data_IF_209232262433
#
_entry.id   IF_209232262433
#
_cell.length_a   1.000
_cell.length_b   1.000
_cell.length_c   1.000
_cell.angle_alpha   90.00
_cell.angle_beta   90.00
_cell.angle_gamma   90.00
#
_symmetry.space_group_name_H-M   'P 1'
#
loop_
_entity.id
_entity.type
_entity.pdbx_description
1 polymer ?
#
# COMPACT_ATOMS: atom_id res chain seq x y z
N UNK A 1 7.95 28.75 -6.77
CA UNK A 1 7.68 27.94 -8.16
C UNK A 1 8.17 26.96 -7.15
N UNK A 2 7.52 25.60 -7.89
CA UNK A 2 8.13 24.04 -7.85
C UNK A 2 9.17 23.64 -8.85
N UNK A 3 10.23 22.96 -8.35
CA UNK A 3 11.29 22.48 -8.91
C UNK A 3 10.62 21.74 -10.24
N UNK A 4 11.49 21.51 -11.52
CA UNK A 4 10.64 20.42 -12.44
C UNK A 4 11.07 19.07 -11.86
N UNK A 5 9.87 18.32 -11.13
CA UNK A 5 9.90 17.00 -11.09
C UNK A 5 10.43 16.18 -12.61
N UNK A 6 10.90 14.60 -12.21
CA UNK A 6 10.74 13.84 -13.27
C UNK A 6 9.28 12.98 -13.18
N UNK A 7 8.95 13.75 -14.64
CA UNK A 7 7.64 12.84 -15.46
C UNK A 7 7.25 11.47 -14.94
N UNK A 8 6.89 11.05 -13.15
CA UNK A 8 6.74 9.75 -12.87
C UNK A 8 5.63 9.76 -12.37
N UNK A 9 4.59 9.14 -12.40
CA UNK A 9 3.07 9.17 -11.76
C UNK A 9 3.76 9.04 -10.07
N UNK A 10 2.60 10.26 -9.38
CA UNK A 10 3.05 10.09 -8.12
C UNK A 10 1.45 9.74 -7.44
N UNK A 11 1.55 8.97 -6.13
CA UNK A 11 0.61 8.42 -5.80
C UNK A 11 -0.08 9.65 -4.20
N UNK A 12 0.74 10.18 -3.52
CA UNK A 12 0.71 10.90 -2.38
C UNK A 12 1.02 12.42 -2.35
N UNK A 13 1.22 13.18 -1.71
CA UNK A 13 1.11 14.62 -1.32
C UNK A 13 1.37 15.08 0.09
N UNK A 14 2.49 14.81 0.63
CA UNK A 14 2.19 15.33 2.42
C UNK A 14 2.48 16.35 2.70
N UNK A 15 2.12 17.83 2.91
CA UNK A 15 2.82 18.72 3.59
C UNK A 15 3.00 18.12 4.87
N UNK A 16 4.06 18.61 5.70
CA UNK A 16 4.94 19.05 7.10
C UNK A 16 5.82 20.15 7.16
N UNK A 17 6.30 20.62 8.01
CA UNK A 17 7.59 21.85 8.39
C UNK A 17 8.07 20.39 9.11
N UNK A 18 9.10 20.25 8.30
CA UNK A 18 9.61 19.24 9.08
C UNK A 18 11.19 19.32 9.55
N UNK A 19 11.59 20.25 9.34
CA UNK A 19 12.81 21.13 9.84
C UNK A 19 12.71 21.94 11.04
N UNK A 20 11.33 22.72 10.68
CA UNK A 20 11.03 23.61 12.39
C UNK A 20 11.23 24.71 11.86
N UNK A 21 11.01 25.55 10.80
CA UNK A 21 11.51 26.79 10.64
C UNK A 21 9.69 27.69 10.44
N UNK A 22 9.13 26.72 10.27
CA UNK A 22 7.53 27.65 10.33
C UNK A 22 6.97 27.58 9.21
N UNK A 23 7.85 27.09 7.90
CA UNK A 23 7.79 26.83 6.63
C UNK A 23 6.88 25.66 6.29
N UNK A 24 6.15 25.57 5.51
CA UNK A 24 5.62 24.25 4.97
C UNK A 24 6.21 23.57 4.06
N UNK A 25 6.75 22.62 3.96
CA UNK A 25 7.22 21.45 3.07
C UNK A 25 6.22 20.63 2.50
N UNK A 26 6.72 19.46 1.80
CA UNK A 26 6.10 19.11 0.86
C UNK A 26 7.06 17.57 0.80
N UNK A 27 6.69 16.79 1.19
CA UNK A 27 6.97 15.11 0.33
C UNK A 27 6.00 14.98 -0.50
N UNK A 28 6.63 14.03 -1.97
CA UNK A 28 5.93 13.78 -2.80
C UNK A 28 6.32 12.48 -3.32
N UNK A 29 5.42 11.35 -2.81
CA UNK A 29 5.27 9.45 -2.93
C UNK A 29 5.05 9.15 -4.70
N UNK A 30 6.84 8.89 -4.70
CA UNK A 30 7.00 8.00 -6.27
C UNK A 30 6.30 6.77 -6.76
N UNK A 31 5.44 6.69 -7.58
CA UNK A 31 4.32 5.34 -7.76
C UNK A 31 4.87 4.88 -8.30
N UNK A 32 4.87 4.81 -9.76
CA UNK A 32 4.96 4.67 -11.36
C UNK A 32 5.97 5.08 -12.25
N UNK A 33 6.91 4.73 -12.61
CA UNK A 33 7.26 4.85 -14.01
C UNK A 33 6.31 4.39 -15.05
N UNK A 34 5.91 5.34 -15.79
CA UNK A 34 4.91 4.61 -17.50
C UNK A 34 5.71 3.91 -17.99
N UNK A 35 5.34 3.25 -18.57
CA UNK A 35 6.45 1.92 -19.46
C UNK A 35 7.09 1.02 -19.10
N UNK A 36 7.61 1.06 -17.18
CA UNK A 36 8.51 0.69 -16.75
C UNK A 36 8.27 0.25 -15.39
N UNK A 37 7.14 0.18 -15.80
CA UNK A 37 6.72 -1.14 -14.17
C UNK A 37 7.33 -2.66 -13.85
N UNK A 38 8.42 -2.89 -12.78
CA UNK A 38 7.89 -2.05 -11.63
C UNK A 38 9.30 -1.27 -11.25
N UNK A 39 9.61 -1.20 -12.80
CA UNK A 39 10.91 0.36 -11.39
C UNK A 39 10.56 1.19 -11.26
N UNK A 40 10.97 1.14 -9.62
CA UNK A 40 11.02 2.25 -8.50
C UNK A 40 11.25 4.15 -8.97
N UNK A 41 10.08 4.59 -9.13
CA UNK A 41 10.77 5.97 -9.34
C UNK A 41 11.50 6.95 -7.84
N UNK A 42 11.48 8.19 -8.14
CA UNK A 42 11.89 8.87 -7.39
C UNK A 42 10.66 8.98 -6.43
N UNK A 43 10.81 9.22 -5.18
CA UNK A 43 10.02 10.49 -4.24
C UNK A 43 11.43 11.66 -3.99
N UNK A 44 10.51 12.55 -2.96
CA UNK A 44 11.07 14.01 -3.09
C UNK A 44 10.44 14.60 -1.88
N UNK A 45 11.64 14.91 -1.47
CA UNK A 45 11.09 16.46 -0.07
C UNK A 45 11.21 17.39 -0.79
N UNK A 46 10.21 17.96 -0.80
CA UNK A 46 10.43 19.75 -1.30
C UNK A 46 10.55 20.56 -0.26
N UNK A 47 11.55 21.33 0.29
CA UNK A 47 11.82 22.42 0.69
C UNK A 47 11.18 23.62 0.64
N UNK A 48 10.65 24.37 1.15
CA UNK A 48 10.03 26.08 1.03
C UNK A 48 10.95 26.75 1.66
N UNK A 49 10.92 28.11 1.42
CA UNK A 49 11.65 28.94 1.58
C UNK A 49 10.59 30.17 2.32
N UNK A 50 9.79 30.08 2.64
CA UNK A 50 8.62 30.66 3.31
C UNK A 50 8.10 31.90 2.01
N UNK A 51 7.99 31.54 1.09
CA UNK A 51 7.79 32.26 -0.11
C UNK A 51 7.25 31.72 -1.32
N UNK A 52 6.91 30.35 -0.76
CA UNK A 52 6.71 29.67 -1.95
C UNK A 52 7.43 29.01 -2.56
N UNK A 53 8.77 28.90 -2.69
CA UNK A 53 9.78 28.71 -3.40
C UNK A 53 10.42 27.53 -3.27
N UNK A 54 10.47 26.23 -3.90
CA UNK A 54 10.77 24.68 -2.91
C UNK A 54 12.25 24.22 -4.06
N UNK A 55 12.90 23.60 -3.14
CA UNK A 55 13.85 23.16 -3.70
C UNK A 55 14.15 21.48 -3.51
N UNK A 56 14.62 20.73 -4.20
CA UNK A 56 14.73 19.07 -3.84
C UNK A 56 15.74 19.21 -2.45
N UNK A 57 15.18 18.58 -1.49
CA UNK A 57 16.00 17.84 -0.12
C UNK A 57 16.92 16.70 -0.74
N UNK A 58 18.16 16.44 -0.16
CA UNK A 58 18.72 15.33 -0.23
C UNK A 58 17.69 14.17 0.88
N UNK A 59 17.56 13.25 0.40
CA UNK A 59 16.75 12.27 1.37
C UNK A 59 16.94 11.00 1.03
N UNK A 60 17.22 10.25 2.46
CA UNK A 60 17.69 8.32 2.14
C UNK A 60 16.82 7.95 1.68
N UNK A 61 15.18 7.95 1.48
CA UNK A 61 14.29 7.52 1.22
C UNK A 61 13.87 8.13 -0.61
N UNK A 62 14.83 8.65 -1.10
CA UNK A 62 14.85 9.18 -2.28
C UNK A 62 14.19 7.77 -3.44
N UNK A 63 14.56 6.46 -3.33
CA UNK A 63 14.14 5.37 -3.58
C UNK A 63 13.53 4.29 -2.57
N UNK A 64 13.30 4.88 -1.96
CA UNK A 64 12.14 3.56 -1.05
C UNK A 64 11.58 2.46 -1.66
N UNK A 65 10.87 2.86 -2.49
CA UNK A 65 9.73 1.94 -3.36
C UNK A 65 8.92 2.53 -4.21
N UNK A 66 7.20 2.15 -4.62
CA UNK A 66 6.47 2.58 -5.51
C UNK A 66 5.52 2.85 -4.11
N UNK A 67 6.12 3.97 -4.22
CA UNK A 67 5.17 4.67 -2.07
C UNK A 67 3.75 4.66 -3.13
N UNK A 68 2.56 4.01 -2.05
CA UNK A 68 1.37 4.22 -2.44
C UNK A 68 0.72 5.16 -1.43
N UNK A 69 1.49 5.57 0.46
CA UNK A 69 0.87 6.55 1.36
C UNK A 69 2.14 6.75 1.78
N UNK A 70 1.53 7.61 2.89
CA UNK A 70 3.00 8.48 3.59
C UNK A 70 2.25 8.94 4.57
N UNK A 71 2.69 9.08 6.25
CA UNK A 71 1.93 9.71 6.91
C UNK A 71 3.57 10.84 8.28
N UNK A 72 3.06 11.40 8.58
CA UNK A 72 3.95 12.30 9.66
C UNK A 72 3.74 12.64 10.95
N UNK A 73 4.40 11.97 11.59
CA UNK A 73 3.72 11.48 12.65
C UNK A 73 5.42 11.41 14.09
N UNK A 74 4.91 12.05 15.35
CA UNK A 74 5.93 11.86 15.91
C UNK A 74 6.55 10.89 17.29
N UNK A 75 7.13 9.67 16.34
CA UNK A 75 7.01 8.51 16.77
C UNK A 75 7.88 8.34 18.63
N UNK A 76 9.06 8.72 18.31
CA UNK A 76 10.57 8.65 19.47
C UNK A 76 9.99 10.02 20.15
N UNK A 77 8.68 10.81 20.00
CA UNK A 77 8.33 11.80 21.25
C UNK A 77 9.31 12.97 21.43
N UNK A 78 10.26 13.60 20.59
CA UNK A 78 11.01 14.54 20.05
C UNK A 78 10.67 15.52 20.05
N UNK A 79 9.32 15.98 19.22
CA UNK A 79 9.44 17.18 18.77
C UNK A 79 9.07 17.42 17.76
N UNK A 80 10.09 16.41 16.66
CA UNK A 80 10.06 16.62 15.31
C UNK A 80 9.20 15.70 14.56
N UNK A 81 8.27 15.83 13.55
CA UNK A 81 7.63 14.91 12.49
C UNK A 81 8.54 13.69 11.85
N UNK A 82 8.46 12.63 12.15
CA UNK A 82 8.97 11.59 11.58
C UNK A 82 8.15 11.04 10.43
N UNK A 83 8.71 10.53 9.20
CA UNK A 83 8.11 10.12 7.70
C UNK A 83 7.95 8.54 7.78
N UNK A 84 6.50 7.93 8.06
CA UNK A 84 6.15 6.62 7.30
C UNK A 84 6.01 6.62 6.26
N UNK A 85 6.22 5.49 5.80
CA UNK A 85 5.60 5.27 4.27
C UNK A 85 5.68 3.79 3.86
N UNK A 86 4.04 3.62 3.02
CA UNK A 86 4.20 2.48 2.21
C UNK A 86 3.83 2.12 0.78
N UNK A 87 4.02 0.88 0.64
CA UNK A 87 3.72 0.95 -0.96
C UNK A 87 3.91 -0.20 -1.27
N UNK A 88 4.26 -0.72 -2.69
CA UNK A 88 3.83 -1.84 -3.52
C UNK A 88 5.30 -2.57 -3.57
N UNK A 89 5.22 -3.90 -2.88
CA UNK A 89 6.46 -4.67 -3.01
C UNK A 89 7.74 -3.95 -1.58
N UNK A 90 7.24 -3.58 -1.17
CA UNK A 90 7.93 -2.82 0.06
C UNK A 90 7.51 -3.11 1.29
N UNK A 91 7.93 -3.11 2.30
CA UNK A 91 7.62 -2.84 3.91
C UNK A 91 7.16 -1.98 4.14
N UNK A 92 6.06 -1.18 5.53
CA UNK A 92 6.12 -0.42 5.89
C UNK A 92 7.12 0.04 6.23
N UNK A 93 8.16 1.72 6.11
CA UNK A 93 9.23 2.06 6.25
C UNK A 93 9.17 3.20 7.44
N UNK A 94 10.13 3.42 8.39
CA UNK A 94 9.81 4.53 9.20
C UNK A 94 11.52 5.19 9.57
N UNK A 95 11.06 6.31 9.10
CA UNK A 95 12.47 7.58 8.81
C UNK A 95 12.53 8.19 9.85
N UNK A 96 13.24 8.49 10.95
CA UNK A 96 12.96 9.03 12.22
C UNK A 96 13.78 10.47 11.51
N UNK A 97 12.70 11.70 11.78
CA UNK A 97 13.80 12.81 11.65
C UNK A 97 14.79 13.33 12.98
N UNK A 98 15.73 13.44 11.87
CA UNK A 98 17.07 14.45 13.18
C UNK A 98 17.26 15.91 13.07
N UNK A 99 18.01 16.69 13.81
CA UNK A 99 18.84 17.69 13.42
C UNK A 99 19.45 17.44 11.90
N UNK A 100 20.05 16.42 11.84
CA UNK A 100 21.09 16.55 10.84
C UNK A 100 20.50 15.37 9.69
N UNK A 101 19.14 15.34 9.62
CA UNK A 101 18.58 14.71 8.83
C UNK A 101 17.46 13.29 8.98
N UNK A 102 17.27 12.63 8.11
CA UNK A 102 16.35 11.23 8.16
C UNK A 102 17.19 10.16 8.62
N UNK A 103 16.91 9.21 9.20
CA UNK A 103 17.39 7.47 9.47
C UNK A 103 16.57 6.64 9.17
N UNK A 104 16.91 5.57 8.51
CA UNK A 104 16.26 4.88 8.58
C UNK A 104 16.19 3.62 10.09
N UNK A 105 14.77 3.44 10.84
CA UNK A 105 14.78 2.75 11.60
C UNK A 105 13.37 1.64 11.74
N UNK A 106 13.29 1.28 10.66
CA UNK A 106 12.08 0.22 10.81
C UNK A 106 12.53 -0.70 10.86
N UNK A 107 13.62 -1.48 11.26
CA UNK A 107 13.94 -2.56 11.91
C UNK A 107 14.12 -2.30 13.72
N UNK A 108 13.93 -0.86 14.05
CA UNK A 108 13.63 -0.85 15.43
C UNK A 108 12.46 -0.61 15.77
N UNK A 109 11.62 -0.47 14.52
CA UNK A 109 9.80 -0.44 15.34
C UNK A 109 9.46 -2.04 15.07
N UNK A 110 10.14 -2.72 13.72
CA UNK A 110 9.42 -3.90 13.57
C UNK A 110 10.60 -5.09 13.52
N UNK A 111 10.27 -5.92 14.51
CA UNK A 111 10.77 -7.54 14.64
C UNK A 111 11.29 -8.02 13.17
N UNK A 112 9.98 -7.69 12.77
CA UNK A 112 10.15 -8.60 10.99
C UNK A 112 9.24 -7.36 10.36
N UNK A 113 9.96 -7.21 9.43
CA UNK A 113 9.03 -6.11 8.47
C UNK A 113 8.49 -7.21 7.47
N UNK A 114 7.14 -6.85 7.27
CA UNK A 114 6.93 -7.45 6.41
C UNK A 114 6.22 -6.75 4.83
N UNK A 115 6.67 -7.09 3.97
CA UNK A 115 6.71 -6.56 2.55
C UNK A 115 4.95 -7.05 1.80
N UNK A 116 4.32 -6.36 1.12
CA UNK A 116 3.03 -6.48 0.81
C UNK A 116 2.51 -5.34 -0.36
N UNK A 117 1.33 -5.21 -0.47
CA UNK A 117 0.71 -4.51 -1.49
C UNK A 117 -0.02 -3.26 -1.00
N UNK A 118 0.77 -2.79 0.39
CA UNK A 118 0.14 -1.73 0.88
C UNK A 118 -0.48 -0.21 0.02
N UNK A 119 -1.40 -0.07 0.83
CA UNK A 119 -2.21 0.62 -0.09
C UNK A 119 -2.25 1.91 0.67
N UNK A 120 -2.41 1.93 2.06
CA UNK A 120 -3.07 2.53 3.01
C UNK A 120 -2.00 2.42 4.59
N UNK A 121 -1.96 3.53 5.02
CA UNK A 121 -1.46 3.56 6.69
C UNK A 121 -2.23 4.99 7.48
N UNK A 122 -2.45 4.20 8.44
CA UNK A 122 -3.05 4.91 9.46
C UNK A 122 -2.64 4.95 10.87
N UNK A 123 -2.45 6.11 11.71
CA UNK A 123 -2.14 5.97 13.37
C UNK A 123 -3.00 6.71 14.07
N UNK A 124 -3.18 5.78 15.38
CA UNK A 124 -4.36 6.00 16.38
C UNK A 124 -4.21 5.53 17.71
N UNK A 125 -4.41 5.63 18.81
CA UNK A 125 -4.40 4.86 20.07
C UNK A 125 -5.95 4.25 20.17
N UNK A 126 -5.70 2.63 19.56
CA UNK A 126 -6.70 1.96 19.61
C UNK A 126 -6.92 1.02 20.70
N UNK A 127 -5.40 0.95 21.59
CA UNK A 127 -5.32 0.44 22.78
C UNK A 127 -5.60 1.11 23.90
N UNK A 128 -5.98 2.72 23.69
CA UNK A 128 -6.06 3.79 24.57
C UNK A 128 -4.90 4.06 25.50
N UNK A 129 -3.52 3.61 25.53
CA UNK A 129 -2.52 3.51 25.79
C UNK A 129 -1.60 5.24 26.25
N UNK A 130 -2.03 6.04 24.70
CA UNK A 130 -1.63 7.28 24.89
C UNK A 130 -0.44 7.12 23.74
N UNK A 131 -0.27 5.76 22.87
CA UNK A 131 0.66 5.39 22.27
C UNK A 131 0.35 5.44 20.64
N UNK A 132 0.11 5.67 19.60
CA UNK A 132 -0.06 5.50 18.55
C UNK A 132 -0.11 4.25 17.97
N UNK A 133 -0.70 3.49 17.80
CA UNK A 133 -0.61 2.18 16.81
C UNK A 133 -0.94 2.20 15.40
N UNK A 134 -0.84 1.55 14.85
CA UNK A 134 -1.22 1.27 13.04
C UNK A 134 -1.54 0.52 12.81
N UNK A 135 -2.31 0.97 11.80
CA UNK A 135 -3.54 0.06 10.91
C UNK A 135 -2.81 0.52 9.13
N UNK A 136 -2.63 -0.45 8.43
CA UNK A 136 -2.17 -0.91 7.59
C UNK A 136 -3.21 -1.81 6.20
N UNK A 137 -3.82 -1.08 5.59
CA UNK A 137 -4.65 -1.08 4.66
C UNK A 137 -3.58 -2.28 3.49
N UNK A 138 -4.05 -3.19 2.91
CA UNK A 138 -3.57 -4.42 1.76
C UNK A 138 -4.33 -4.66 1.10
N UNK A 139 -4.32 -5.88 -0.19
CA UNK A 139 -5.03 -6.29 -0.91
C UNK A 139 -5.81 -6.91 -0.03
N UNK A 140 -5.80 -7.55 1.13
CA UNK A 140 -6.75 -8.61 1.62
C UNK A 140 -6.43 -10.20 0.94
N UNK A 141 -6.80 -10.67 1.59
CA UNK A 141 -6.95 -12.08 1.88
C UNK A 141 -7.81 -13.02 1.04
N UNK A 142 -9.06 -12.37 0.66
CA UNK A 142 -9.91 -13.01 -0.54
C UNK A 142 -9.56 -12.64 -1.55
N UNK A 143 -8.29 -12.50 -2.30
CA UNK A 143 -7.66 -12.81 -3.59
C UNK A 143 -7.36 -14.34 -4.32
N UNK A 144 -7.09 -14.12 -5.62
CA UNK A 144 -5.94 -15.07 -6.21
C UNK A 144 -4.64 -15.79 -5.67
N UNK A 145 -4.20 -14.23 -5.13
CA UNK A 145 -3.11 -14.34 -4.64
C UNK A 145 -2.78 -14.39 -2.97
N UNK A 146 -2.18 -15.41 -3.05
CA UNK A 146 -1.51 -15.71 -1.47
C UNK A 146 -0.43 -15.57 -1.67
N UNK A 147 0.33 -15.21 -0.08
CA UNK A 147 1.24 -14.79 0.22
C UNK A 147 1.91 -15.27 1.54
N UNK A 148 3.11 -15.65 1.76
CA UNK A 148 4.01 -15.57 3.31
C UNK A 148 5.05 -15.73 3.58
N UNK A 149 5.36 -15.82 4.01
CA UNK A 149 7.45 -16.21 4.48
C UNK A 149 7.68 -17.35 3.80
N UNK A 150 6.66 -18.34 3.33
CA UNK A 150 7.18 -19.75 3.24
C UNK A 150 6.75 -20.26 1.66
N UNK A 151 5.55 -19.08 1.58
CA UNK A 151 5.60 -19.34 -0.05
C UNK A 151 5.15 -17.57 -0.44
N UNK A 152 5.80 -17.06 -0.68
CA UNK A 152 6.23 -15.80 -1.16
C UNK A 152 5.72 -15.42 -2.53
N UNK A 153 4.85 -14.22 -2.47
CA UNK A 153 4.70 -13.61 -4.30
C UNK A 153 5.93 -12.61 -4.52
N UNK A 154 6.52 -12.91 -6.12
CA UNK A 154 7.37 -12.74 -6.40
C UNK A 154 6.94 -12.25 -7.85
N UNK A 155 7.99 -10.79 -8.01
CA UNK A 155 7.95 -10.44 -9.55
C UNK A 155 9.23 -10.12 -10.05
N UNK A 156 9.84 -11.15 -10.82
CA UNK A 156 10.98 -11.43 -11.63
C UNK A 156 10.69 -10.14 -12.67
N UNK A 157 11.87 -9.25 -12.98
CA UNK A 157 11.40 -8.15 -14.53
C UNK A 157 13.10 -8.26 -14.98
N UNK A 158 13.09 -8.11 -16.43
CA UNK A 158 14.59 -7.87 -17.01
C UNK A 158 13.53 -7.08 -18.18
N UNK A 159 14.88 -6.77 -19.08
CA UNK A 159 14.40 -7.00 -20.56
C UNK A 159 14.95 -8.05 -21.43
N UNK A 160 14.43 -8.98 -21.19
CA UNK A 160 13.93 -10.61 -21.48
C UNK A 160 14.35 -10.93 -23.25
N UNK A 161 13.47 -10.14 -23.67
CA UNK A 161 13.90 -10.21 -25.75
C UNK A 161 14.92 -9.16 -25.87
N UNK A 162 15.46 -8.23 -24.97
CA UNK A 162 16.57 -7.07 -25.62
C UNK A 162 15.71 -6.19 -26.61
N UNK A 163 14.51 -5.91 -26.06
CA UNK A 163 13.76 -5.15 -26.82
C UNK A 163 13.86 -3.72 -26.22
N UNK A 164 14.11 -3.15 -24.85
CA UNK A 164 14.02 -1.88 -24.46
C UNK A 164 12.95 -1.86 -23.90
N UNK A 165 12.16 -2.84 -23.31
CA UNK A 165 10.97 -2.85 -22.77
C UNK A 165 11.48 -3.86 -21.21
N UNK A 166 10.57 -3.02 -20.36
CA UNK A 166 10.71 -3.84 -19.12
C UNK A 166 9.71 -5.07 -19.24
N UNK A 167 10.31 -6.13 -18.97
CA UNK A 167 9.02 -7.66 -18.76
C UNK A 167 8.50 -8.24 -17.28
N UNK A 168 7.30 -7.74 -16.77
CA UNK A 168 7.11 -8.19 -15.76
C UNK A 168 6.89 -9.51 -15.46
N UNK A 169 7.32 -10.68 -14.67
CA UNK A 169 6.77 -11.67 -14.39
C UNK A 169 6.31 -12.00 -12.93
N UNK A 170 4.98 -12.04 -12.55
CA UNK A 170 4.45 -12.20 -11.55
C UNK A 170 4.12 -13.43 -11.13
N UNK A 171 5.05 -13.87 -10.25
CA UNK A 171 4.54 -15.83 -9.78
C UNK A 171 4.02 -14.97 -8.31
N UNK A 172 3.01 -16.95 -8.23
CA UNK A 172 2.86 -17.01 -6.67
C UNK A 172 2.49 -18.69 -6.42
N UNK A 173 2.41 -18.62 -5.21
CA UNK A 173 2.15 -20.53 -5.07
C UNK A 173 0.66 -21.13 -5.42
N UNK A 174 0.66 -22.10 -6.08
CA UNK A 174 -0.42 -22.89 -5.76
C UNK A 174 0.06 -24.41 -5.73
N UNK A 175 -0.23 -25.19 -4.76
CA UNK A 175 -0.23 -26.30 -4.11
C UNK A 175 1.17 -26.88 -3.85
N UNK A 176 2.32 -25.67 -3.59
CA UNK A 176 3.15 -25.70 -3.01
C UNK A 176 4.48 -25.58 -4.32
N UNK A 177 4.39 -25.30 -5.27
CA UNK A 177 4.66 -24.59 -6.28
C UNK A 177 4.49 -23.08 -6.93
N UNK A 178 5.35 -22.24 -7.21
CA UNK A 178 5.04 -21.10 -7.60
C UNK A 178 5.11 -21.30 -9.18
N UNK A 179 4.26 -20.40 -9.81
CA UNK A 179 3.56 -20.95 -10.86
C UNK A 179 3.70 -18.91 -11.70
N UNK A 180 3.78 -18.71 -12.65
CA UNK A 180 3.83 -17.37 -13.15
C UNK A 180 2.18 -16.86 -13.76
N UNK A 181 2.12 -15.46 -13.07
CA UNK A 181 0.48 -15.41 -13.45
C UNK A 181 0.65 -14.64 -15.14
N UNK A 182 0.74 -15.38 -15.73
CA UNK A 182 0.63 -14.94 -16.96
C UNK A 182 0.42 -15.97 -17.83
N UNK A 183 -0.71 -15.63 -18.84
CA UNK A 183 -0.81 -16.74 -20.11
C UNK A 183 -0.28 -16.83 -21.19
N UNK A 184 -0.24 -17.90 -21.60
CA UNK A 184 0.39 -18.27 -22.85
C UNK A 184 0.41 -17.29 -23.82
N UNK A 185 -0.64 -17.18 -24.30
CA UNK A 185 -0.92 -15.69 -24.99
C UNK A 185 -0.39 -14.56 -24.94
N UNK A 186 -0.57 -13.71 -23.64
CA UNK A 186 0.08 -13.05 -23.09
C UNK A 186 1.73 -12.73 -22.64
N UNK A 187 2.57 -14.12 -22.66
CA UNK A 187 3.69 -14.34 -22.76
C UNK A 187 4.35 -14.12 -24.33
N UNK A 188 3.41 -14.85 -25.14
CA UNK A 188 3.67 -14.75 -26.31
C UNK A 188 3.93 -13.52 -27.29
N UNK A 189 2.77 -12.73 -26.71
CA UNK A 189 2.94 -10.90 -27.42
C UNK A 189 3.24 -10.28 -26.34
N UNK A 190 4.05 -10.40 -25.51
CA UNK A 190 5.04 -9.47 -24.45
C UNK A 190 6.52 -9.91 -24.96
N UNK A 191 6.71 -11.45 -25.19
CA UNK A 191 8.38 -12.21 -25.92
C UNK A 191 8.38 -12.82 -26.81
N UNK A 192 8.11 -12.33 -28.25
CA UNK A 192 8.19 -13.37 -29.26
C UNK A 192 8.55 -14.95 -29.33
N UNK A 193 10.23 -14.72 -28.85
CA UNK A 193 10.89 -15.94 -29.16
C UNK A 193 9.85 -16.68 -28.14
N UNK A 194 9.18 -16.88 -27.22
CA UNK A 194 8.43 -17.72 -26.33
C UNK A 194 7.56 -18.73 -27.41
N UNK A 195 7.10 -18.28 -28.62
CA UNK A 195 5.98 -19.05 -29.55
C UNK A 195 6.72 -20.42 -29.56
N UNK A 196 7.75 -20.30 -29.99
CA UNK A 196 8.78 -21.09 -30.20
C UNK A 196 8.98 -22.46 -28.60
N UNK A 197 9.41 -21.64 -27.92
CA UNK A 197 9.55 -22.97 -26.49
C UNK A 197 7.83 -23.55 -26.29
N UNK A 198 7.06 -22.60 -26.32
CA UNK A 198 5.78 -23.15 -25.64
C UNK A 198 4.98 -23.19 -26.86
N UNK A 199 4.71 -24.09 -27.71
CA UNK A 199 4.23 -24.78 -28.78
C UNK A 199 2.90 -24.95 -28.39
N UNK A 200 2.36 -25.54 -27.25
CA UNK A 200 0.60 -25.38 -26.93
C UNK A 200 0.59 -25.26 -25.35
N UNK A 201 -0.68 -25.08 -25.51
CA UNK A 201 -1.38 -24.75 -24.26
C UNK A 201 -0.65 -25.78 -22.97
N UNK A 202 -0.98 -26.95 -23.30
CA UNK A 202 -0.48 -28.29 -22.62
C UNK A 202 1.46 -27.99 -22.15
N UNK A 203 1.80 -27.77 -23.00
CA UNK A 203 3.50 -27.68 -22.85
C UNK A 203 3.66 -26.43 -21.72
N UNK A 204 2.45 -25.35 -21.72
CA UNK A 204 2.81 -24.04 -20.77
C UNK A 204 2.22 -24.14 -19.30
N UNK A 205 1.12 -25.17 -19.32
CA UNK A 205 0.23 -24.72 -18.48
C UNK A 205 0.93 -25.60 -16.64
N UNK A 206 1.57 -26.68 -16.91
CA UNK A 206 2.78 -26.50 -15.27
C UNK A 206 4.13 -25.40 -15.90
N UNK A 207 4.30 -24.76 -16.65
CA UNK A 207 5.74 -24.07 -16.81
C UNK A 207 5.85 -23.05 -15.83
N UNK A 208 6.83 -23.48 -15.13
CA UNK A 208 8.08 -22.55 -13.80
C UNK A 208 8.22 -21.92 -14.47
N UNK A 209 8.85 -20.53 -13.49
CA UNK A 209 9.76 -19.59 -13.93
C UNK A 209 11.44 -19.87 -14.44
N UNK A 210 11.58 -21.28 -13.78
CA UNK A 210 12.63 -21.63 -14.21
C UNK A 210 12.80 -22.57 -15.58
N UNK A 211 11.78 -22.95 -16.10
CA UNK A 211 11.14 -23.62 -17.16
C UNK A 211 10.97 -22.59 -18.58
N UNK A 212 10.07 -21.71 -18.08
CA UNK A 212 9.89 -20.82 -18.96
C UNK A 212 11.80 -19.50 -19.38
N UNK A 213 12.44 -19.12 -18.40
CA UNK A 213 14.11 -18.70 -18.41
C UNK A 213 14.77 -19.93 -18.05
N UNK A 214 16.11 -19.27 -18.68
CA UNK A 214 17.62 -20.13 -18.77
C UNK A 214 18.35 -19.44 -17.21
N UNK A 215 18.66 -20.03 -16.27
CA UNK A 215 19.43 -19.78 -15.12
C UNK A 215 20.54 -18.29 -15.48
N UNK A 216 21.12 -18.37 -16.75
CA UNK A 216 21.16 -17.14 -17.50
C UNK A 216 20.44 -15.66 -17.44
N UNK A 217 19.55 -16.47 -18.46
CA UNK A 217 17.91 -15.39 -18.42
C UNK A 217 17.57 -14.44 -17.08
N UNK A 218 17.48 -15.29 -16.14
CA UNK A 218 16.79 -15.28 -14.47
C UNK A 218 18.07 -14.61 -13.96
N UNK A 219 19.26 -14.64 -14.59
CA UNK A 219 20.55 -13.94 -13.28
C UNK A 219 20.40 -12.01 -14.02
N UNK A 220 19.99 -12.04 -14.82
CA UNK A 220 20.39 -10.74 -15.05
C UNK A 220 18.78 -9.78 -14.61
N UNK A 221 17.98 -10.40 -13.72
CA UNK A 221 16.10 -10.07 -13.96
C UNK A 221 16.24 -9.36 -12.16
N UNK A 222 15.90 -8.34 -12.11
CA UNK A 222 15.93 -8.18 -11.05
C UNK A 222 14.17 -8.93 -10.13
N UNK A 223 14.51 -9.13 -8.67
CA UNK A 223 13.09 -9.43 -8.10
C UNK A 223 12.49 -8.62 -7.09
N UNK A 224 11.38 -8.34 -7.04
CA UNK A 224 10.75 -8.22 -5.94
C UNK A 224 10.22 -9.36 -5.45
N UNK A 225 9.83 -8.84 -3.86
CA UNK A 225 8.32 -9.81 -3.48
C UNK A 225 7.62 -9.63 -2.42
N UNK A 226 6.60 -9.91 -2.04
CA UNK A 226 6.00 -9.64 -0.78
C UNK A 226 5.62 -11.17 -0.23
N UNK A 227 5.82 -10.75 1.11
CA UNK A 227 5.08 -12.13 2.15
C UNK A 227 3.67 -12.14 2.76
N UNK A 228 3.30 -11.03 2.70
CA UNK A 228 1.54 -10.36 3.05
C UNK A 228 1.02 -10.12 2.41
N UNK A 229 -0.34 -10.14 2.32
CA UNK A 229 -1.72 -9.80 1.71
C UNK A 229 -2.87 -9.01 2.45
N UNK A 230 -2.47 -9.81 4.13
CA UNK A 230 -3.42 -9.40 4.89
C UNK A 230 -3.16 -7.48 5.18
N UNK A 231 -4.37 -6.85 5.54
CA UNK A 231 -4.82 -5.94 5.82
C UNK A 231 -4.36 -6.02 7.42
N UNK A 232 -3.68 -4.95 8.46
CA UNK A 232 -2.90 -5.84 9.12
C UNK A 232 -3.03 -4.46 10.34
N UNK A 233 -3.58 -4.88 11.56
CA UNK A 233 -3.49 -4.05 12.76
C UNK A 233 -1.80 -3.95 13.82
N UNK A 234 -1.01 -3.35 13.88
CA UNK A 234 0.30 -3.53 14.60
C UNK A 234 0.04 -2.18 16.00
N UNK A 235 -0.28 -2.90 16.99
CA UNK A 235 0.21 -2.65 18.41
C UNK A 235 1.62 -1.94 18.60
N UNK A 236 1.34 -0.96 19.00
CA UNK A 236 2.93 -0.11 19.61
C UNK A 236 3.00 -0.98 20.96
N UNK A 237 3.79 -1.68 21.68
CA UNK A 237 4.50 -2.20 22.18
C UNK A 237 5.59 -1.84 22.85
N UNK A 238 5.81 -0.53 23.30
CA UNK A 238 6.91 0.32 24.26
C UNK A 238 8.01 0.44 22.93
N UNK A 239 7.27 1.04 21.58
CA UNK A 239 8.11 1.55 20.84
C UNK A 239 8.68 0.28 19.53
N UNK A 240 7.61 -0.93 19.80
CA UNK A 240 7.90 -1.46 18.96
C UNK A 240 6.25 -2.44 18.05
N UNK A 241 6.27 -2.10 16.96
CA UNK A 241 4.87 -2.07 16.36
C UNK A 241 4.42 -4.02 16.34
N UNK A 242 3.61 -4.43 16.95
CA UNK A 242 3.47 -6.20 16.84
C UNK A 242 1.68 -6.09 16.63
N UNK A 243 1.87 -6.87 15.81
CA UNK A 243 0.57 -7.39 15.10
C UNK A 243 -0.33 -7.67 15.56
N UNK A 244 -1.71 -7.59 15.40
CA UNK A 244 -2.78 -7.95 16.06
C UNK A 244 -3.87 -8.43 15.33
N UNK A 245 -4.88 -9.24 15.57
CA UNK A 245 -5.88 -9.65 14.64
C UNK A 245 -6.94 -8.45 14.21
N UNK A 246 -7.22 -8.43 13.01
CA UNK A 246 -8.51 -7.98 12.76
C UNK A 246 -9.73 -8.58 12.11
N UNK A 247 -11.15 -8.71 12.29
CA UNK A 247 -11.62 -9.43 11.98
C UNK A 247 -11.57 -10.32 10.64
N UNK A 248 -11.86 -10.81 9.77
CA UNK A 248 -11.95 -11.98 8.82
C UNK A 248 -12.17 -10.81 7.74
N UNK A 249 -13.63 -10.33 8.05
CA UNK A 249 -13.86 -9.08 6.96
C UNK A 249 -13.57 -7.87 7.05
N UNK A 250 -11.88 -7.56 7.51
CA UNK A 250 -11.21 -6.64 7.24
C UNK A 250 -10.52 -7.16 5.92
N UNK A 251 -10.34 -8.60 5.18
CA UNK A 251 -9.48 -9.54 4.19
C UNK A 251 -10.54 -9.23 3.11
N UNK A 252 -11.85 -9.30 3.29
CA UNK A 252 -12.15 -9.66 2.19
C UNK A 252 -11.93 -8.44 0.39
N UNK A 253 -11.62 -7.57 0.74
CA UNK A 253 -11.20 -6.97 -0.51
C UNK A 253 -10.11 -5.89 0.04
N UNK A 254 -9.19 -5.54 -1.19
CA UNK A 254 -8.71 -4.47 -0.81
C UNK A 254 -9.02 -3.10 -0.27
N UNK A 255 -8.07 -2.48 0.87
CA UNK A 255 -8.48 -1.63 1.96
C UNK A 255 -7.39 -0.67 1.25
N UNK A 256 -7.57 0.77 1.01
CA UNK A 256 -7.19 1.94 0.25
C UNK A 256 -7.36 3.19 1.24
N UNK A 257 -8.26 2.94 2.10
CA UNK A 257 -8.70 3.89 2.94
C UNK A 257 -9.39 3.38 4.33
N UNK A 258 -8.77 4.32 5.17
CA UNK A 258 -8.77 4.01 6.57
C UNK A 258 -9.48 5.24 6.93
N UNK A 259 -10.50 5.22 7.92
CA UNK A 259 -11.01 6.08 9.21
C UNK A 259 -11.03 5.67 10.00
N UNK A 260 -10.18 6.32 11.18
CA UNK A 260 -10.39 6.13 12.51
C UNK A 260 -11.14 7.22 13.29
N UNK A 261 -12.47 6.57 14.16
CA UNK A 261 -13.09 7.45 14.89
C UNK A 261 -14.04 6.79 15.87
N UNK A 262 -14.97 7.26 16.76
CA UNK A 262 -15.77 7.22 17.73
C UNK A 262 -17.19 7.19 16.58
N UNK A 263 -17.36 5.97 16.13
CA UNK A 263 -18.44 5.92 15.10
C UNK A 263 -20.08 5.75 16.00
N UNK A 264 -19.89 4.93 16.84
CA UNK A 264 -21.09 4.64 17.84
C UNK A 264 -21.06 5.51 19.08
N UNK A 265 -20.01 6.48 19.66
CA UNK A 265 -19.74 7.36 20.53
C UNK A 265 -20.28 6.56 22.01
N UNK A 266 -19.39 5.83 21.89
CA UNK A 266 -19.00 4.75 23.22
C UNK A 266 -17.54 4.94 24.14
N UNK A 267 -17.09 6.18 23.12
CA UNK A 267 -15.48 6.59 23.84
C UNK A 267 -14.59 5.71 23.38
N UNK A 268 -14.45 4.76 22.42
CA UNK A 268 -13.53 3.88 21.96
C UNK A 268 -13.65 4.47 20.14
N UNK A 269 -12.00 4.00 19.94
CA UNK A 269 -11.78 4.28 18.71
C UNK A 269 -12.35 2.57 17.77
N UNK A 270 -12.97 3.41 16.50
CA UNK A 270 -13.50 2.41 15.86
C UNK A 270 -12.88 2.07 14.79
N UNK A 271 -12.63 1.40 13.38
CA UNK A 271 -12.49 1.40 12.06
C UNK A 271 -13.36 1.28 11.45
N UNK A 272 -13.62 2.27 10.32
CA UNK A 272 -13.97 2.01 8.56
C UNK A 272 -12.65 2.13 7.84
N UNK A 273 -12.60 0.56 7.18
CA UNK A 273 -12.35 0.47 6.37
C UNK A 273 -13.05 0.50 5.24
N UNK A 274 -12.47 0.94 3.72
CA UNK A 274 -12.95 1.43 2.76
C UNK A 274 -11.76 0.63 1.62
N UNK A 275 -12.36 0.84 0.31
CA UNK A 275 -11.89 0.22 -0.51
C UNK A 275 -12.27 -0.56 -2.04
N UNK A 276 -11.97 -1.37 -2.37
CA UNK A 276 -12.35 -2.08 -3.33
C UNK A 276 -11.13 -2.00 -4.50
N UNK A 277 -11.16 -2.77 -5.31
CA UNK A 277 -10.21 -3.04 -6.82
C UNK A 277 -10.90 -3.62 -7.75
N UNK A 278 -11.61 -2.86 -8.91
CA UNK A 278 -12.42 -3.19 -9.67
C UNK A 278 -11.63 -3.37 -11.08
N UNK A 279 -11.12 -2.28 -11.78
CA UNK A 279 -9.66 -2.29 -12.64
C UNK A 279 -8.89 -3.40 -12.46
N UNK A 280 -9.06 -4.64 -12.93
CA UNK A 280 -7.70 -5.90 -12.43
C UNK A 280 -8.02 -6.08 -13.98
N UNK A 281 -6.85 -7.15 -14.63
CA UNK A 281 -6.90 -8.35 -15.49
C UNK A 281 -8.40 -9.39 -15.34
N UNK A 282 -8.49 -9.58 -16.42
CA UNK A 282 -10.17 -10.64 -16.52
C UNK A 282 -9.59 -11.68 -15.70
N UNK A 283 -8.55 -12.27 -15.88
CA UNK A 283 -8.32 -13.43 -14.80
C UNK A 283 -8.55 -12.94 -13.32
N UNK A 284 -8.06 -12.10 -13.21
CA UNK A 284 -8.29 -11.76 -11.27
C UNK A 284 -9.46 -11.21 -10.92
N UNK A 285 -10.45 -11.33 -11.94
CA UNK A 285 -11.63 -10.39 -11.71
C UNK A 285 -11.83 -9.15 -10.74
N UNK A 286 -12.98 -9.04 -10.67
CA UNK A 286 -13.41 -7.65 -9.60
C UNK A 286 -12.92 -8.43 -8.16
N UNK A 287 -12.15 -7.55 -7.41
CA UNK A 287 -12.39 -7.21 -5.69
C UNK A 287 -13.06 -6.30 -5.35
N UNK A 288 -14.76 -6.73 -5.23
CA UNK A 288 -15.46 -5.25 -4.31
C UNK A 288 -16.54 -5.87 -3.62
N UNK A 289 -15.46 -6.44 -2.86
CA UNK A 289 -16.54 -7.41 -1.68
C UNK A 289 -16.33 -6.29 -0.73
N UNK A 290 -15.72 -5.35 -0.47
CA UNK A 290 -15.95 -4.24 0.62
C UNK A 290 -17.21 -2.92 0.61
N UNK A 291 -18.07 -3.20 1.14
CA UNK A 291 -19.19 -2.52 0.93
C UNK A 291 -19.48 -1.19 2.18
N UNK A 292 -18.34 -0.70 2.89
CA UNK A 292 -18.35 -0.51 4.15
C UNK A 292 -17.73 -1.32 5.40
N UNK A 293 -16.41 -1.88 5.47
CA UNK A 293 -16.34 -2.25 6.67
C UNK A 293 -15.90 -1.66 8.09
N UNK A 294 -17.11 -1.85 8.96
CA UNK A 294 -17.39 -1.05 10.07
C UNK A 294 -16.81 -2.00 11.13
N UNK A 295 -15.75 -1.37 11.75
CA UNK A 295 -14.95 -2.30 12.75
C UNK A 295 -15.28 -1.81 14.32
N UNK A 296 -16.51 -2.37 15.08
CA UNK A 296 -16.11 -1.83 16.56
C UNK A 296 -14.86 -2.16 17.35
N UNK A 297 -14.72 -1.22 17.84
CA UNK A 297 -13.63 -1.15 18.86
C UNK A 297 -13.74 -1.08 20.10
N UNK A 298 -12.80 -2.42 21.04
CA UNK A 298 -12.60 -2.89 22.46
C UNK A 298 -12.54 -1.78 23.29
N UNK A 299 -11.42 -0.80 22.78
CA UNK A 299 -10.56 -0.03 23.24
C UNK A 299 -9.13 -0.60 24.22
N UNK A 300 -8.89 -1.66 23.57
CA UNK A 300 -7.94 -2.54 23.90
C UNK A 300 -7.17 -3.28 22.77
N UNK A 301 -7.74 -2.56 21.44
CA UNK A 301 -6.86 -3.08 20.39
C UNK A 301 -7.59 -4.46 19.50
N UNK A 302 -8.95 -4.40 20.15
CA UNK A 302 -9.93 -6.01 19.86
C UNK A 302 -10.61 -5.17 18.92
N UNK A 303 -11.01 -5.68 17.93
CA UNK A 303 -12.19 -5.36 17.36
C UNK A 303 -13.39 -6.41 16.68
N UNK A 304 -14.39 -5.46 16.52
CA UNK A 304 -15.69 -6.84 15.71
C UNK A 304 -16.66 -6.21 14.92
N UNK A 305 -16.53 -6.92 13.64
CA UNK A 305 -17.44 -6.69 13.13
C UNK A 305 -18.94 -6.23 12.90
N UNK A 306 -18.81 -4.91 12.31
CA UNK A 306 -20.41 -4.65 12.51
C UNK A 306 -21.02 -4.96 11.27
N UNK A 307 -22.15 -5.44 11.20
CA UNK A 307 -22.86 -6.01 9.72
C UNK A 307 -23.30 -4.66 9.10
N UNK A 308 -23.10 -4.92 7.34
CA UNK A 308 -24.38 -3.51 6.74
C UNK A 308 -25.15 -3.27 7.19
N UNK A 309 -26.49 -4.16 7.32
CA UNK A 309 -27.47 -4.09 7.81
C UNK A 309 -27.69 -2.89 9.25
N UNK A 310 -27.11 -2.94 10.09
CA UNK A 310 -26.47 -2.11 11.16
C UNK A 310 -26.09 -1.00 11.17
N UNK A 311 -24.87 -1.13 10.77
CA UNK A 311 -24.00 -0.29 10.05
C UNK A 311 -24.88 1.00 9.04
N UNK A 312 -25.91 0.23 8.36
CA UNK A 312 -26.21 1.13 7.02
C UNK A 312 -25.64 1.91 6.01
N UNK A 313 -24.33 0.92 6.32
CA UNK A 313 -23.06 1.27 4.83
C UNK A 313 -23.34 0.61 3.64
N UNK A 314 -23.38 1.18 2.33
CA UNK A 314 -23.46 -0.06 1.38
C UNK A 314 -23.06 0.76 0.24
N UNK A 315 -21.36 1.04 0.55
CA UNK A 315 -20.45 1.60 -0.43
C UNK A 315 -20.00 1.06 -1.69
N UNK A 316 -20.51 0.70 -2.58
CA UNK A 316 -20.12 0.04 -4.10
C UNK A 316 -19.34 1.39 -4.99
N UNK A 317 -17.94 0.55 -5.24
CA UNK A 317 -17.25 0.72 -6.23
C UNK A 317 -15.95 0.79 -5.73
N UNK A 318 -14.89 1.53 -6.39
CA UNK A 318 -13.27 1.78 -5.77
C UNK A 318 -13.21 2.92 -5.22
N UNK A 319 -13.30 3.21 -3.81
CA UNK A 319 -13.45 4.11 -3.26
C UNK A 319 -11.77 4.41 -3.24
N UNK A 320 -11.93 5.74 -3.46
CA UNK A 320 -10.11 6.52 -3.94
C UNK A 320 -10.14 7.72 -2.58
N UNK A 321 -11.32 7.89 -2.03
CA UNK A 321 -10.48 9.41 -0.94
C UNK A 321 -11.74 8.99 -0.05
N UNK A 322 -11.96 9.40 0.90
CA UNK A 322 -13.42 9.42 2.32
C UNK A 322 -12.43 10.24 2.94
N UNK A 323 -13.60 11.37 3.60
CA UNK A 323 -13.31 13.24 4.55
C UNK A 323 -14.41 12.98 5.32
N UNK A 324 -14.54 13.37 6.65
CA UNK A 324 -15.56 13.23 7.67
C UNK A 324 -15.35 15.04 7.34
N UNK A 325 -17.01 15.41 7.17
CA UNK A 325 -17.32 16.91 7.14
C UNK A 325 -18.65 17.28 8.10
N UNK A 326 -18.28 18.43 8.07
CA UNK A 326 -19.69 18.88 8.92
C UNK A 326 -20.87 19.46 7.79
N UNK A 327 -21.73 19.06 8.06
CA UNK A 327 -23.01 19.58 7.03
C UNK A 327 -24.58 20.31 7.98
N UNK A 328 -24.31 21.63 8.01
CA UNK A 328 -25.29 22.47 9.26
C UNK A 328 -24.84 21.85 10.61
N UNK A 329 -23.67 21.75 10.84
CA UNK A 329 -23.64 21.22 12.17
C UNK A 329 -23.66 19.16 12.59
N UNK A 330 -24.17 18.74 11.59
CA UNK A 330 -24.31 16.93 11.63
C UNK A 330 -23.09 16.62 11.03
N UNK A 331 -22.63 15.51 11.52
CA UNK A 331 -21.31 15.13 10.58
C UNK A 331 -21.80 14.07 9.87
N UNK A 332 -21.10 13.97 8.58
CA UNK A 332 -20.93 13.11 7.08
C UNK A 332 -19.67 12.13 6.64
N UNK A 333 -19.48 11.40 6.21
CA UNK A 333 -18.87 10.77 5.55
C UNK A 333 -19.14 10.85 4.57
N UNK A 334 -17.93 11.76 3.84
CA UNK A 334 -18.08 12.13 2.11
C UNK A 334 -16.87 11.24 1.35
N UNK A 335 -17.84 10.76 0.83
CA UNK A 335 -16.99 9.12 0.21
C UNK A 335 -17.02 9.53 -1.43
N UNK A 336 -15.54 9.38 -2.19
CA UNK A 336 -15.56 9.37 -3.84
C UNK A 336 -15.08 8.08 -3.88
N UNK A 337 -15.61 7.79 -5.31
CA UNK A 337 -15.14 6.49 -5.88
C UNK A 337 -14.76 7.20 -7.26
N UNK A 338 -14.06 6.13 -8.08
CA UNK A 338 -13.51 5.86 -8.87
C UNK A 338 -14.88 6.24 -10.28
N UNK A 339 -14.81 7.01 -11.17
CA UNK A 339 -15.92 7.21 -12.19
C UNK A 339 -17.37 7.36 -11.28
N UNK A 340 -17.20 7.53 -10.10
CA UNK A 340 -18.77 7.73 -9.61
C UNK A 340 -19.10 8.87 -9.04
N UNK A 341 -20.54 8.79 -8.62
CA UNK A 341 -20.81 10.34 -7.79
C UNK A 341 -20.17 10.51 -6.60
N UNK A 342 -19.93 11.53 -5.52
CA UNK A 342 -20.00 11.72 -4.35
C UNK A 342 -21.03 11.46 -3.81
N UNK A 343 -20.61 10.18 -2.83
CA UNK A 343 -21.93 9.46 -1.70
C UNK A 343 -21.77 10.39 -0.17
N UNK A 344 -22.77 10.73 0.42
CA UNK A 344 -22.99 11.39 1.56
C UNK A 344 -23.27 10.13 2.43
N UNK A 345 -22.97 9.91 3.70
CA UNK A 345 -23.24 9.06 4.96
C UNK A 345 -23.23 10.07 5.92
N UNK A 346 -24.35 10.06 6.23
CA UNK A 346 -24.68 11.09 7.59
C UNK A 346 -24.80 9.80 9.10
N UNK A 347 -23.40 10.27 9.77
CA UNK A 347 -23.10 9.69 11.12
C UNK A 347 -24.32 9.54 11.71
#
# INVERSE_FOLDING_TARGET
ALPVLNANSKACVKPCDFDGDGDIDIFVGGRVIPGKYPVAPESYLLLNDGKGKFTIANIPFAKAGMVTDAQWIDLNVDGRKDLVLCGEFMPITIFINTKEGFIDKTQDYFATPLKGFWFKIDFADVNGDGKPDLIAGNLGQNSQFRASEKEPAELYYADFDTNGSIDPFFNFYSDGKSYPFVSRDEINEQIYPMRRRFTSYKAYADATINEIFTPQELATASKLSINTTQTSLFINQNGKFVEANLPIQAQFAPVSQILTNDFDHDGKLDLLLLGNHSDNRLKIGSMDANYGCLLKGDGKGGFTYIEQSTSGLSITGDVKAVLEIKINKAPYLLIGTSEGPLKFFKE
#
